data_IF_184210669923
#
_entry.id   IF_184210669923
#
_cell.length_a   1.000
_cell.length_b   1.000
_cell.length_c   1.000
_cell.angle_alpha   90.00
_cell.angle_beta   90.00
_cell.angle_gamma   90.00
#
_symmetry.space_group_name_H-M   'P 1'
#
loop_
_entity.id
_entity.type
_entity.pdbx_description
1 polymer ?
#
# COMPACT_ATOMS: atom_id res chain seq x y z
N UNK A 1 8.03 25.72 -9.10
CA UNK A 1 8.83 24.59 -8.59
C UNK A 1 8.07 23.44 -7.30
N UNK A 2 8.18 22.32 -7.57
CA UNK A 2 7.69 21.44 -5.94
C UNK A 2 7.77 22.40 -4.42
N UNK A 3 7.26 22.88 -3.83
CA UNK A 3 7.07 22.76 -3.05
C UNK A 3 7.76 22.38 -1.47
N UNK A 4 8.76 23.25 -0.91
CA UNK A 4 10.21 22.03 0.01
C UNK A 4 9.30 21.33 0.75
N UNK A 5 7.88 21.25 1.15
CA UNK A 5 7.44 20.15 1.36
C UNK A 5 7.27 19.04 0.86
N UNK A 6 6.81 18.90 -1.05
CA UNK A 6 6.74 17.78 -1.60
C UNK A 6 7.77 17.48 -1.46
N UNK A 7 9.47 17.89 -1.82
CA UNK A 7 10.45 17.63 -1.84
C UNK A 7 10.53 16.65 -0.81
N UNK A 8 10.65 17.10 0.32
CA UNK A 8 11.05 16.84 1.33
C UNK A 8 9.96 15.29 1.68
N UNK A 9 9.04 15.15 1.47
CA UNK A 9 7.81 14.14 1.71
C UNK A 9 8.37 12.93 0.92
N UNK A 10 8.71 13.60 -0.60
CA UNK A 10 9.29 12.16 -1.83
C UNK A 10 10.77 11.93 -1.13
N UNK A 11 11.33 12.39 -0.21
CA UNK A 11 12.81 12.17 0.27
C UNK A 11 12.38 11.13 0.99
N UNK A 12 11.71 11.54 2.46
CA UNK A 12 11.52 10.81 2.82
C UNK A 12 10.79 8.99 2.96
N UNK A 13 10.08 9.00 1.57
CA UNK A 13 9.46 7.91 1.12
C UNK A 13 10.52 7.08 0.46
N UNK A 14 11.26 8.14 0.07
CA UNK A 14 12.73 6.85 -0.41
C UNK A 14 13.70 6.31 0.55
N UNK A 15 13.85 6.59 1.99
CA UNK A 15 14.59 6.63 2.50
C UNK A 15 13.60 5.42 3.27
N UNK A 16 12.15 5.65 3.53
CA UNK A 16 11.67 4.17 3.93
C UNK A 16 11.55 3.51 3.30
N UNK A 17 11.04 3.22 1.48
CA UNK A 17 11.69 2.54 0.71
C UNK A 17 13.23 1.77 0.86
N UNK A 18 13.97 2.32 0.94
CA UNK A 18 15.79 1.67 0.93
C UNK A 18 15.88 1.01 2.22
N UNK A 19 14.34 1.06 3.49
CA UNK A 19 15.07 0.74 4.98
C UNK A 19 16.02 1.39 5.47
N UNK A 20 16.36 2.91 5.33
CA UNK A 20 17.00 3.88 6.16
C UNK A 20 15.92 4.53 7.40
N UNK A 21 15.81 4.03 8.33
CA UNK A 21 14.54 4.46 8.80
C UNK A 21 15.54 5.82 9.72
N UNK A 22 16.69 5.89 9.86
CA UNK A 22 17.21 7.04 10.51
C UNK A 22 17.05 8.10 9.77
N UNK A 23 17.52 8.45 8.12
CA UNK A 23 17.38 9.54 7.52
C UNK A 23 15.72 9.41 7.28
N UNK A 24 14.82 8.69 7.32
CA UNK A 24 13.62 8.76 7.42
C UNK A 24 12.85 9.79 8.18
N UNK A 25 13.46 9.49 9.47
CA UNK A 25 12.75 10.18 10.67
C UNK A 25 13.29 11.27 10.96
N UNK A 26 14.32 11.60 10.76
CA UNK A 26 14.99 13.12 10.74
C UNK A 26 14.18 13.89 9.38
N UNK A 27 14.04 13.35 8.40
CA UNK A 27 13.49 13.87 7.51
C UNK A 27 11.95 14.08 7.71
N UNK A 28 11.20 13.15 7.63
CA UNK A 28 10.05 13.40 8.51
C UNK A 28 9.83 14.59 9.62
N UNK A 29 10.68 14.68 10.37
CA UNK A 29 10.58 15.51 11.67
C UNK A 29 10.97 16.84 11.00
N UNK A 30 11.83 16.89 10.42
CA UNK A 30 11.95 18.58 9.76
C UNK A 30 11.09 18.56 8.81
N UNK A 31 9.88 18.14 8.16
CA UNK A 31 8.43 18.77 7.69
C UNK A 31 7.64 18.39 8.49
N UNK A 32 7.65 17.92 9.47
CA UNK A 32 6.57 18.18 10.31
C UNK A 32 6.70 19.37 11.44
N UNK A 33 8.17 19.83 11.95
CA UNK A 33 8.89 21.10 12.17
C UNK A 33 7.96 22.68 11.03
N UNK A 34 8.42 22.22 9.84
CA UNK A 34 7.64 22.65 8.86
C UNK A 34 6.54 23.07 8.75
N UNK A 35 5.52 22.22 8.73
CA UNK A 35 4.32 22.24 8.57
C UNK A 35 3.64 21.14 9.45
N UNK A 36 3.25 21.51 10.50
CA UNK A 36 2.76 20.22 11.53
C UNK A 36 1.38 20.37 11.58
N UNK A 37 0.18 20.89 10.29
CA UNK A 37 -0.46 19.49 10.10
C UNK A 37 -0.77 19.04 8.60
N UNK A 38 0.63 18.65 8.00
CA UNK A 38 0.46 17.66 6.69
C UNK A 38 0.17 16.50 7.39
N UNK A 39 -0.67 15.85 7.83
CA UNK A 39 -1.34 14.70 8.17
C UNK A 39 -0.24 13.27 7.52
N UNK A 40 -0.21 13.54 6.19
CA UNK A 40 0.62 12.04 5.57
C UNK A 40 2.18 12.47 6.06
N UNK A 41 2.53 13.18 6.49
CA UNK A 41 4.26 12.86 7.58
C UNK A 41 3.67 12.45 8.60
N UNK A 42 2.96 12.92 9.47
CA UNK A 42 2.53 11.70 10.79
C UNK A 42 1.96 10.40 10.90
N UNK A 43 1.09 10.31 9.57
CA UNK A 43 1.29 8.76 9.38
C UNK A 43 2.31 8.05 8.69
N UNK A 44 3.54 8.87 7.56
CA UNK A 44 4.64 7.95 7.45
C UNK A 44 5.39 8.11 8.48
N UNK A 45 5.22 8.54 9.85
CA UNK A 45 6.58 8.60 11.08
C UNK A 45 5.58 7.32 11.61
N UNK A 46 4.55 7.26 11.67
CA UNK A 46 3.52 6.09 12.44
C UNK A 46 4.23 4.79 12.05
N UNK A 47 4.23 4.92 10.57
CA UNK A 47 4.69 3.49 9.84
C UNK A 47 6.18 3.57 10.16
N UNK A 48 7.18 4.50 9.98
CA UNK A 48 8.30 4.22 10.60
C UNK A 48 8.41 3.54 11.95
N UNK A 49 7.70 3.82 13.26
CA UNK A 49 7.38 3.59 14.42
C UNK A 49 7.22 2.05 14.52
N UNK A 50 6.21 1.71 13.83
CA UNK A 50 5.58 0.41 13.71
C UNK A 50 6.87 -0.46 13.17
N UNK A 51 7.63 -0.10 12.33
CA UNK A 51 8.63 -0.89 11.73
C UNK A 51 9.86 -1.10 12.22
N UNK A 52 10.54 0.22 13.83
CA UNK A 52 10.94 -0.44 14.82
C UNK A 52 10.31 -0.89 15.57
N UNK A 53 9.05 -1.63 15.71
CA UNK A 53 8.26 -2.00 16.71
C UNK A 53 8.16 -1.21 17.82
N UNK A 54 8.03 0.09 17.76
CA UNK A 54 7.20 1.13 18.89
C UNK A 54 5.95 1.19 18.54
N UNK A 55 5.72 0.51 18.82
CA UNK A 55 3.73 0.56 18.73
C UNK A 55 3.16 1.59 19.27
N UNK A 56 3.67 2.15 20.57
CA UNK A 56 3.19 3.00 21.51
C UNK A 56 3.71 4.81 20.55
N UNK A 57 4.55 4.83 19.97
CA UNK A 57 4.97 5.97 19.00
C UNK A 57 3.90 5.93 17.85
N UNK A 58 3.97 4.73 17.34
CA UNK A 58 3.21 4.64 16.10
C UNK A 58 1.86 4.74 16.61
N UNK A 59 1.01 4.44 17.35
CA UNK A 59 -0.46 4.41 17.64
C UNK A 59 -0.32 6.12 17.67
N UNK A 60 0.61 6.59 18.89
CA UNK A 60 0.26 8.61 18.71
C UNK A 60 0.15 9.30 17.35
N UNK A 61 1.34 9.06 16.85
CA UNK A 61 1.74 9.14 15.26
C UNK A 61 0.35 8.75 14.55
N UNK A 62 -0.21 7.54 14.46
CA UNK A 62 -1.45 7.82 13.28
C UNK A 62 -2.79 8.71 13.83
N UNK A 63 -2.88 8.48 15.93
CA UNK A 63 -4.18 9.19 16.11
C UNK A 63 -3.86 10.95 15.80
N UNK A 64 -2.79 11.41 15.61
CA UNK A 64 -2.30 12.72 15.61
C UNK A 64 -2.54 13.25 13.92
N UNK A 65 -1.99 12.05 13.26
CA UNK A 65 -2.57 11.90 11.83
C UNK A 65 -4.31 11.97 11.26
N UNK A 66 -4.95 11.38 12.40
CA UNK A 66 -6.18 11.39 12.73
C UNK A 66 -6.60 12.44 12.71
N UNK A 67 -6.34 12.98 13.63
CA UNK A 67 -6.53 14.59 14.32
C UNK A 67 -6.89 15.51 13.28
N UNK A 68 -5.83 15.61 12.13
CA UNK A 68 -5.13 16.40 11.34
C UNK A 68 -6.01 16.23 10.15
N UNK A 69 -6.27 15.09 9.38
CA UNK A 69 -7.09 14.66 8.46
C UNK A 69 -7.91 13.24 8.75
N UNK A 70 -9.14 13.48 9.28
CA UNK A 70 -10.06 11.94 9.53
C UNK A 70 -10.41 11.17 8.26
N UNK A 71 -10.42 11.49 7.42
CA UNK A 71 -10.60 10.38 6.23
C UNK A 71 -9.11 10.21 5.57
N UNK A 72 -8.77 10.07 6.41
CA UNK A 72 -7.06 9.47 5.61
C UNK A 72 -7.84 7.46 6.57
N UNK A 73 -7.88 6.91 4.94
CA UNK A 73 -7.87 5.71 5.44
C UNK A 73 -6.71 4.79 5.82
N UNK A 74 -5.94 4.74 5.54
CA UNK A 74 -4.42 4.21 5.89
C UNK A 74 -4.11 4.51 7.43
N UNK A 75 -4.07 5.72 7.98
CA UNK A 75 -3.87 5.39 9.71
C UNK A 75 -4.90 4.60 9.93
N UNK A 76 -5.94 4.79 9.98
CA UNK A 76 -7.26 3.61 10.60
C UNK A 76 -6.63 2.26 10.02
N UNK A 77 -6.17 1.90 8.96
CA UNK A 77 -5.98 0.57 8.73
C UNK A 77 -4.59 -0.01 9.66
N UNK A 78 -3.64 0.82 9.99
CA UNK A 78 -2.20 0.89 10.74
C UNK A 78 -3.08 1.15 12.41
N UNK A 79 -3.48 1.49 13.22
CA UNK A 79 -4.12 1.03 14.05
C UNK A 79 -4.66 -0.07 14.26
N UNK A 80 -5.55 -0.39 13.35
CA UNK A 80 -5.83 -2.23 13.33
C UNK A 80 -4.88 -3.07 13.30
N UNK A 81 -3.49 -2.80 12.67
CA UNK A 81 -2.87 -3.35 12.58
C UNK A 81 -1.71 -3.64 14.39
N UNK A 82 -1.92 -2.39 14.62
CA UNK A 82 -1.50 -2.33 16.65
C UNK A 82 -2.41 -2.96 17.46
N UNK A 83 -3.58 -2.97 17.06
CA UNK A 83 -4.63 -3.43 17.83
C UNK A 83 -4.98 -5.11 17.61
N UNK A 84 -4.40 -5.39 17.04
CA UNK A 84 -4.86 -7.16 16.31
C UNK A 84 -3.29 -7.43 17.00
N UNK A 85 -1.80 -6.73 16.84
CA UNK A 85 -0.90 -7.20 17.87
C UNK A 85 -1.03 -7.41 18.84
N UNK A 86 -1.47 -6.40 19.67
CA UNK A 86 -1.96 -6.23 21.12
C UNK A 86 -3.26 -7.30 21.66
N UNK A 87 -4.17 -8.13 20.17
CA UNK A 87 -4.63 -8.60 20.99
C UNK A 87 -6.58 -7.98 21.00
N UNK A 88 -6.34 -6.82 20.98
CA UNK A 88 -7.64 -5.86 21.31
C UNK A 88 -8.60 -5.75 19.97
N UNK A 89 -9.05 -7.20 19.55
CA UNK A 89 -9.80 -7.66 18.31
C UNK A 89 -10.80 -6.77 17.39
N UNK A 90 -11.85 -6.18 18.74
CA UNK A 90 -12.94 -5.45 18.02
C UNK A 90 -12.35 -4.29 18.20
N UNK A 91 -11.09 -3.23 18.23
CA UNK A 91 -10.85 -2.33 17.95
C UNK A 91 -9.96 -2.72 16.61
N UNK A 92 -9.22 -3.67 16.71
CA UNK A 92 -8.81 -3.84 15.48
C UNK A 92 -9.82 -3.96 14.10
N UNK A 93 -10.91 -4.87 14.52
CA UNK A 93 -12.22 -4.75 13.85
C UNK A 93 -12.31 -3.51 13.19
N UNK A 94 -13.30 -2.67 14.68
CA UNK A 94 -13.49 -1.00 14.14
C UNK A 94 -12.39 -0.45 13.00
N UNK A 95 -11.22 -0.60 13.25
CA UNK A 95 -10.54 0.21 12.84
C UNK A 95 -10.04 -0.12 11.18
N UNK A 96 -10.57 -1.70 11.12
CA UNK A 96 -10.38 -1.94 9.50
C UNK A 96 -11.80 -1.68 9.12
N UNK A 97 -12.55 -1.56 9.49
CA UNK A 97 -13.79 -1.33 8.73
C UNK A 97 -14.19 0.15 9.01
N UNK A 98 -13.67 0.71 9.66
CA UNK A 98 -13.40 2.87 9.27
C UNK A 98 -12.68 2.51 7.78
N UNK A 99 -11.08 2.12 7.79
CA UNK A 99 -10.61 2.34 6.80
C UNK A 99 -11.42 1.96 5.47
N UNK A 100 -12.26 0.68 5.53
CA UNK A 100 -13.02 0.33 4.27
C UNK A 100 -13.94 1.15 3.88
N UNK A 101 -14.49 2.01 5.12
CA UNK A 101 -15.64 3.08 5.11
C UNK A 101 -15.15 4.08 3.91
N UNK A 102 -13.82 4.81 4.49
CA UNK A 102 -12.83 5.81 3.54
C UNK A 102 -12.79 5.06 2.13
N UNK A 103 -12.14 3.96 2.07
CA UNK A 103 -11.40 3.53 0.76
C UNK A 103 -12.30 1.73 0.80
N UNK A 104 -12.82 1.56 0.31
CA UNK A 104 -13.36 0.53 -0.32
C UNK A 104 -12.85 -0.75 -1.08
N UNK A 105 -12.12 0.20 -1.69
CA UNK A 105 -11.08 -0.61 -2.52
C UNK A 105 -9.60 -1.24 -1.82
N UNK A 106 -9.31 -0.71 0.17
CA UNK A 106 -8.15 -0.62 0.18
C UNK A 106 -7.98 -2.72 0.42
N UNK A 107 -6.91 -3.06 -0.14
CA UNK A 107 -6.37 -4.74 -0.51
C UNK A 107 -6.09 -4.62 1.34
N UNK A 108 -5.25 -3.84 2.10
CA UNK A 108 -4.52 -4.57 2.69
C UNK A 108 -5.23 -4.34 3.93
N UNK A 109 -6.37 -2.99 4.14
CA UNK A 109 -7.71 -3.26 5.49
C UNK A 109 -8.74 -4.24 4.89
N UNK A 110 -8.32 -4.77 3.84
CA UNK A 110 -9.62 -5.79 3.43
C UNK A 110 -9.09 -7.56 3.88
N UNK A 111 -7.67 -7.47 3.28
CA UNK A 111 -6.83 -8.73 3.76
C UNK A 111 -6.54 -8.77 5.21
N UNK A 112 -6.42 -7.57 6.41
CA UNK A 112 -6.06 -7.83 7.51
C UNK A 112 -7.40 -8.18 8.16
N UNK A 113 -8.39 -7.38 8.07
CA UNK A 113 -9.97 -7.84 8.35
C UNK A 113 -10.41 -9.70 8.35
N UNK A 114 -9.97 -9.80 7.09
CA UNK A 114 -10.01 -11.51 7.13
C UNK A 114 -9.20 -12.07 7.46
N UNK A 115 -7.76 -11.64 7.88
CA UNK A 115 -7.05 -12.43 8.75
C UNK A 115 -7.73 -12.50 10.37
N UNK A 116 -8.18 -11.08 10.75
CA UNK A 116 -8.78 -11.20 12.29
C UNK A 116 -10.01 -12.11 12.21
N UNK A 117 -10.71 -12.32 11.14
CA UNK A 117 -12.04 -12.80 11.12
C UNK A 117 -11.96 -14.70 11.04
N UNK A 118 -10.82 -14.67 10.88
CA UNK A 118 -10.08 -15.80 10.92
C UNK A 118 -9.96 -16.27 12.46
N UNK A 119 -9.12 -15.47 12.95
CA UNK A 119 -8.13 -15.86 14.25
C UNK A 119 -9.34 -15.63 15.16
N UNK A 120 -10.74 -14.65 15.00
CA UNK A 120 -11.54 -14.99 15.89
C UNK A 120 -12.81 -15.50 15.75
N UNK A 121 -12.52 -16.97 15.13
CA UNK A 121 -13.49 -18.07 14.39
C UNK A 121 -14.40 -18.01 13.35
N UNK A 122 -14.90 -16.56 12.74
CA UNK A 122 -15.62 -16.44 11.66
C UNK A 122 -14.80 -16.75 10.30
N UNK A 123 -14.64 -18.06 10.47
CA UNK A 123 -13.68 -18.92 9.00
C UNK A 123 -14.11 -18.19 7.80
N UNK A 124 -15.82 -18.40 7.63
CA UNK A 124 -16.35 -18.52 6.39
C UNK A 124 -16.35 -16.37 6.13
N UNK A 125 -16.24 -15.56 7.01
CA UNK A 125 -16.09 -14.24 6.36
C UNK A 125 -14.80 -13.96 6.10
N UNK A 126 -13.78 -14.30 6.58
CA UNK A 126 -12.02 -14.39 6.66
C UNK A 126 -11.72 -14.90 5.69
N UNK A 127 -12.07 -15.99 5.31
CA UNK A 127 -11.98 -16.44 3.29
C UNK A 127 -12.56 -15.85 2.53
N UNK A 128 -13.70 -15.34 2.23
CA UNK A 128 -14.23 -14.44 1.70
C UNK A 128 -13.72 -12.88 1.44
N UNK A 129 -13.48 -12.31 2.60
CA UNK A 129 -12.39 -11.21 2.82
C UNK A 129 -11.11 -11.70 1.87
N UNK A 130 -10.58 -12.47 2.30
CA UNK A 130 -9.13 -13.11 2.07
C UNK A 130 -9.06 -13.36 0.67
N UNK A 131 -10.12 -13.69 -0.30
CA UNK A 131 -10.49 -14.11 -1.53
C UNK A 131 -10.84 -12.89 -2.60
N UNK A 132 -11.91 -12.08 -2.17
CA UNK A 132 -11.53 -10.60 -2.44
C UNK A 132 -10.01 -9.80 -2.69
N UNK A 133 -9.13 -9.71 -1.21
CA UNK A 133 -7.89 -8.90 -1.39
C UNK A 133 -7.36 -9.52 -2.55
N UNK A 134 -7.10 -10.91 -2.40
CA UNK A 134 -6.12 -11.24 -3.60
C UNK A 134 -6.63 -11.41 -5.23
N UNK A 135 -8.10 -10.77 -5.34
CA UNK A 135 -8.45 -11.14 -7.00
C UNK A 135 -8.43 -9.28 -7.02
N UNK A 136 -8.00 -8.50 -5.82
CA UNK A 136 -7.75 -7.30 -5.87
C UNK A 136 -6.23 -7.03 -6.57
N UNK A 137 -5.73 -7.22 -5.85
CA UNK A 137 -3.82 -7.51 -5.83
C UNK A 137 -3.87 -8.28 -7.64
N UNK A 138 -4.34 -9.48 -7.53
CA UNK A 138 -3.70 -9.84 -8.96
C UNK A 138 -4.24 -9.18 -10.29
N UNK A 139 -5.45 -8.57 -10.08
CA UNK A 139 -5.90 -7.32 -10.86
C UNK A 139 -5.22 -6.25 -11.16
N UNK A 140 -4.85 -5.56 -9.73
CA UNK A 140 -3.38 -4.90 -9.57
C UNK A 140 -2.09 -4.77 -10.62
N UNK A 141 -1.78 -5.96 -10.59
CA UNK A 141 -0.26 -6.41 -11.11
C UNK A 141 -0.97 -6.77 -12.60
N UNK A 142 -1.67 -6.97 -12.98
CA UNK A 142 -2.15 -7.32 -14.78
C UNK A 142 -2.38 -6.22 -15.05
N UNK A 143 -2.81 -4.96 -14.36
CA UNK A 143 -3.16 -3.76 -14.89
C UNK A 143 -1.60 -3.02 -15.01
N UNK A 144 -1.19 -3.18 -13.80
CA UNK A 144 0.45 -2.97 -13.88
C UNK A 144 1.41 -3.39 -14.74
N UNK A 145 1.15 -4.91 -15.29
CA UNK A 145 2.48 -6.12 -15.84
C UNK A 145 1.65 -5.06 -17.39
N UNK A 146 0.42 -4.78 -17.89
CA UNK A 146 -0.14 -4.95 -18.93
C UNK A 146 0.66 -2.92 -19.54
N UNK A 147 0.67 -2.42 -18.52
CA UNK A 147 0.93 -0.51 -18.52
C UNK A 147 2.55 -0.49 -18.85
N UNK A 148 3.27 -1.15 -18.19
CA UNK A 148 4.53 -0.96 -18.05
C UNK A 148 5.42 -0.93 -19.54
N UNK A 149 6.30 -0.15 -19.64
CA UNK A 149 7.05 0.08 -20.59
C UNK A 149 7.81 -1.45 -21.47
N UNK A 150 8.47 -2.21 -19.92
CA UNK A 150 9.03 -3.53 -20.40
C UNK A 150 8.06 -4.29 -20.99
N UNK A 151 6.46 -4.54 -20.93
CA UNK A 151 5.28 -5.80 -20.97
C UNK A 151 5.59 -4.93 -22.60
N UNK A 152 5.33 -3.40 -22.82
CA UNK A 152 4.69 -3.12 -24.18
C UNK A 152 6.15 -3.64 -25.04
N UNK A 153 7.00 -3.85 -24.79
CA UNK A 153 8.50 -3.92 -25.59
C UNK A 153 8.08 -5.30 -25.90
N UNK A 154 8.15 -6.19 -24.75
CA UNK A 154 7.75 -7.72 -24.83
C UNK A 154 6.62 -8.05 -25.54
N UNK A 155 5.55 -7.16 -25.87
CA UNK A 155 4.81 -7.61 -27.20
C UNK A 155 4.89 -7.20 -28.64
N UNK A 156 5.73 -6.32 -28.15
CA UNK A 156 5.95 -5.62 -29.87
C UNK A 156 6.94 -6.56 -30.30
N UNK A 157 8.00 -7.10 -29.40
CA UNK A 157 8.73 -7.76 -30.12
C UNK A 157 8.31 -8.90 -30.29
N UNK A 158 7.22 -9.75 -29.76
CA UNK A 158 6.48 -10.90 -29.82
C UNK A 158 5.90 -10.69 -31.36
N UNK A 159 5.19 -9.85 -31.60
CA UNK A 159 4.58 -9.24 -32.56
C UNK A 159 4.82 -9.40 -33.78
N UNK A 160 6.12 -8.77 -33.60
CA UNK A 160 7.33 -8.73 -34.88
C UNK A 160 7.93 -10.19 -35.25
N UNK A 161 8.69 -11.30 -34.29
CA UNK A 161 8.81 -12.41 -34.27
C UNK A 161 7.37 -13.37 -35.30
N UNK A 162 6.15 -12.86 -34.43
CA UNK A 162 4.96 -13.97 -35.56
C UNK A 162 5.19 -13.04 -36.80
N UNK A 163 4.49 -12.01 -36.76
CA UNK A 163 4.90 -11.70 -38.08
C UNK A 163 6.11 -12.36 -39.14
N UNK A 164 7.40 -12.06 -38.77
CA UNK A 164 8.34 -12.56 -39.53
C UNK A 164 8.52 -14.31 -39.78
N UNK A 165 7.55 -14.91 -38.78
CA UNK A 165 7.20 -16.25 -38.83
C UNK A 165 6.15 -16.40 -39.90
N UNK A 166 5.16 -15.64 -40.05
CA UNK A 166 3.76 -15.51 -41.20
C UNK A 166 4.63 -15.46 -42.40
N UNK A 167 5.33 -14.75 -42.85
CA UNK A 167 6.41 -13.81 -43.89
C UNK A 167 7.07 -15.35 -44.14
N UNK A 168 7.76 -15.92 -43.59
CA UNK A 168 9.01 -17.13 -43.67
C UNK A 168 7.80 -18.42 -44.43
N UNK A 169 6.61 -18.61 -43.43
CA UNK A 169 5.49 -19.83 -44.21
C UNK A 169 5.15 -19.63 -45.26
N UNK A 170 5.08 -17.90 -45.44
CA UNK A 170 4.21 -17.95 -46.82
C UNK A 170 5.10 -18.03 -48.01
N UNK A 171 6.50 -17.33 -48.04
CA UNK A 171 7.34 -17.32 -48.88
C UNK A 171 7.63 -19.41 -48.99
N UNK A 172 7.23 -20.23 -47.63
CA UNK A 172 7.74 -21.44 -48.07
C UNK A 172 6.67 -22.10 -49.25
N UNK A 173 5.42 -21.64 -48.49
CA UNK A 173 4.21 -22.67 -49.12
C UNK A 173 3.70 -22.07 -50.87
N UNK A 174 4.30 -20.81 -50.93
CA UNK A 174 4.25 -20.16 -52.10
C UNK A 174 5.15 -20.15 -53.49
N UNK A 175 6.05 -21.17 -52.63
CA UNK A 175 7.06 -21.52 -53.91
C UNK A 175 6.97 -23.20 -54.63
#
# INVERSE_FOLDING_TARGET
>A
MPSDRQELYDQALFFLEKWDLDKAEETLRKLIELEPEFAPAWNKLGVLFARRKDLRQAEECFEEALRLDPRMAEPHSNLGNIYLERGWFDRAKSSYEQALVLDPGNPTATHNLGVLYRKTGDIGKGVSLLKQANRADRAKFRREARTSPEAKRILRVGWAIIGLIAIILFWIFNR
#
